data_IF_973239285723
#
_entry.id   IF_973239285723
#
_cell.length_a   1.000
_cell.length_b   1.000
_cell.length_c   1.000
_cell.angle_alpha   90.00
_cell.angle_beta   90.00
_cell.angle_gamma   90.00
#
_symmetry.space_group_name_H-M   'P 1'
#
loop_
_entity.id
_entity.type
_entity.pdbx_description
1 polymer ?
#
# COMPACT_ATOMS: atom_id res chain seq x y z
N UNK A 1 2.77 -7.15 -3.41
CA UNK A 1 2.19 -5.75 -3.35
C UNK A 1 1.37 -5.92 -2.04
N UNK A 2 0.73 -7.03 -1.67
CA UNK A 2 -0.21 -7.43 -0.20
C UNK A 2 0.58 -7.11 0.70
N UNK A 3 1.56 -7.71 1.06
CA UNK A 3 2.60 -7.66 1.74
C UNK A 3 2.89 -6.24 2.60
N UNK A 4 3.50 -5.60 1.50
CA UNK A 4 3.71 -4.09 1.71
C UNK A 4 2.23 -2.95 2.18
N UNK A 5 1.58 -3.97 1.43
CA UNK A 5 0.30 -2.59 2.13
C UNK A 5 -0.02 -3.26 3.32
N UNK A 6 -0.22 -4.49 3.83
CA UNK A 6 -0.66 -4.74 4.57
C UNK A 6 -0.20 -4.35 5.88
N UNK A 7 1.93 -3.67 5.70
CA UNK A 7 2.17 -3.67 6.92
C UNK A 7 2.39 -2.01 7.02
N UNK A 8 2.09 -1.23 5.85
CA UNK A 8 1.59 0.42 5.98
C UNK A 8 0.45 0.28 6.59
N UNK A 9 -1.10 -0.41 6.41
CA UNK A 9 -1.88 -0.43 7.06
C UNK A 9 -2.21 -0.73 8.99
N UNK A 10 -1.04 -1.56 8.77
CA UNK A 10 -1.11 -2.11 10.87
C UNK A 10 0.35 -0.46 11.13
N UNK A 11 1.16 0.00 10.18
CA UNK A 11 1.87 1.18 11.19
C UNK A 11 0.66 1.94 11.11
N UNK A 12 -0.34 2.62 9.98
CA UNK A 12 -1.27 3.53 9.87
C UNK A 12 -2.48 3.45 11.05
N UNK A 13 -3.23 2.41 11.19
CA UNK A 13 -4.44 2.42 12.02
C UNK A 13 -4.36 1.50 13.08
N UNK A 14 -2.39 1.10 13.79
CA UNK A 14 -2.37 0.21 14.65
C UNK A 14 -2.98 -1.23 15.00
N UNK A 15 -3.94 -1.92 13.11
CA UNK A 15 -4.50 -2.73 13.19
C UNK A 15 -4.42 -3.22 12.02
N UNK A 16 -4.64 -4.89 11.86
CA UNK A 16 -4.22 -5.55 10.59
C UNK A 16 -5.49 -5.19 9.82
N UNK A 17 -5.61 -5.19 8.72
CA UNK A 17 -6.89 -4.94 7.74
C UNK A 17 -7.33 -6.39 7.39
N UNK A 18 -8.69 -6.07 7.30
CA UNK A 18 -9.00 -7.21 5.92
C UNK A 18 -8.61 -7.27 4.48
N UNK A 19 -8.44 -8.98 4.33
CA UNK A 19 -8.32 -9.11 2.74
C UNK A 19 -9.23 -8.05 1.80
N UNK A 20 -10.32 -7.65 2.21
CA UNK A 20 -11.19 -6.83 1.09
C UNK A 20 -10.64 -5.46 1.25
N UNK A 21 -9.96 -4.83 2.55
CA UNK A 21 -9.43 -3.15 2.18
C UNK A 21 -7.85 -3.64 1.67
N UNK A 22 -7.20 -4.49 1.59
CA UNK A 22 -6.11 -4.56 1.01
C UNK A 22 -6.49 -4.69 -0.55
N UNK A 23 -7.44 -5.16 -0.95
CA UNK A 23 -7.85 -5.26 -2.46
C UNK A 23 -8.15 -3.94 -2.93
N UNK A 24 -9.06 -3.39 -1.99
CA UNK A 24 -9.53 -1.96 -2.26
C UNK A 24 -7.86 -0.99 -2.53
N UNK A 25 -7.50 -1.20 -1.67
CA UNK A 25 -6.12 -0.63 -1.88
C UNK A 25 -5.69 -0.81 -2.91
N UNK A 26 -5.26 -1.78 -3.56
CA UNK A 26 -4.42 -2.19 -4.64
C UNK A 26 -5.33 -2.00 -5.95
N UNK A 27 -6.24 -1.94 -5.85
CA UNK A 27 -7.55 -1.48 -7.10
C UNK A 27 -7.51 -0.24 -7.33
N UNK A 28 -7.42 0.40 -5.99
CA UNK A 28 -7.02 1.81 -6.04
C UNK A 28 -5.71 2.46 -5.78
N UNK A 29 -4.89 1.99 -6.00
CA UNK A 29 -3.37 2.02 -6.29
C UNK A 29 -2.92 2.69 -7.61
N UNK A 30 -2.37 3.99 -7.40
CA UNK A 30 -2.06 4.60 -9.11
C UNK A 30 -1.21 3.83 -9.65
N UNK A 31 -1.27 3.32 -11.14
CA UNK A 31 -0.91 2.59 -12.14
C UNK A 31 1.05 2.89 -11.91
N UNK A 32 1.59 3.89 -11.69
CA UNK A 32 2.96 4.57 -11.27
C UNK A 32 3.57 3.86 -10.38
N UNK A 33 2.92 3.59 -9.24
CA UNK A 33 3.20 2.84 -7.98
C UNK A 33 3.58 1.80 -8.31
N UNK A 34 2.72 1.14 -8.87
CA UNK A 34 2.49 -0.61 -9.21
C UNK A 34 3.46 -0.85 -10.01
N UNK A 35 3.79 -0.10 -11.24
CA UNK A 35 4.59 -0.26 -12.15
C UNK A 35 6.13 0.44 -11.58
N UNK A 36 6.17 1.15 -10.74
CA UNK A 36 7.79 1.38 -9.80
C UNK A 36 7.98 -0.01 -9.01
N UNK A 37 6.99 -0.82 -9.05
CA UNK A 37 7.35 -1.77 -7.67
C UNK A 37 7.38 -3.09 -8.75
N UNK A 38 6.82 -2.89 -9.76
CA UNK A 38 7.15 -4.03 -10.82
C UNK A 38 9.16 -3.77 -11.44
N UNK A 39 9.39 -2.66 -11.65
CA UNK A 39 10.93 -1.94 -11.89
C UNK A 39 11.54 -2.95 -11.01
N UNK A 40 11.50 -2.07 -9.97
CA UNK A 40 12.62 -1.94 -8.82
C UNK A 40 12.26 -3.06 -8.00
N UNK A 41 10.87 -3.62 -7.59
CA UNK A 41 10.91 -4.87 -6.87
C UNK A 41 10.12 -4.04 -5.29
N UNK A 42 9.13 -5.14 -4.94
CA UNK A 42 7.99 -4.46 -3.24
C UNK A 42 9.35 -4.01 -2.51
N UNK A 43 10.08 -4.78 -2.18
CA UNK A 43 11.50 -4.64 -1.46
C UNK A 43 12.37 -3.15 -1.36
N UNK A 44 12.18 -2.30 -2.73
CA UNK A 44 13.26 -1.56 -2.71
C UNK A 44 12.20 -0.75 -1.76
N UNK A 45 13.68 0.33 -1.15
CA UNK A 45 13.43 1.20 -0.10
C UNK A 45 12.40 2.47 -1.35
N UNK A 46 12.52 3.21 -2.24
CA UNK A 46 12.02 3.99 -2.93
C UNK A 46 10.01 3.68 -2.90
N UNK A 47 10.11 2.31 -3.30
CA UNK A 47 8.58 1.69 -3.52
C UNK A 47 8.20 1.91 -1.84
N UNK A 48 8.49 1.36 -1.11
CA UNK A 48 8.31 1.20 0.25
C UNK A 48 7.94 2.61 1.00
N UNK A 49 8.73 3.64 0.70
CA UNK A 49 8.63 5.04 1.19
C UNK A 49 6.97 5.54 -0.17
N UNK A 50 6.92 5.79 -0.68
CA UNK A 50 5.82 5.84 -2.00
C UNK A 50 4.80 4.94 -1.90
N UNK A 51 4.59 4.00 -1.22
CA UNK A 51 3.53 3.68 -1.71
C UNK A 51 2.80 3.43 0.14
N UNK A 52 3.95 3.65 1.27
CA UNK A 52 3.84 3.66 2.75
C UNK A 52 2.86 5.51 2.34
N UNK A 53 3.65 6.87 1.91
CA UNK A 53 2.57 8.01 2.07
C UNK A 53 1.36 7.79 1.34
N UNK A 54 1.01 7.21 0.11
CA UNK A 54 0.33 7.10 -0.77
C UNK A 54 -0.51 6.40 0.29
N UNK A 55 -0.63 5.45 0.89
CA UNK A 55 -1.45 4.54 1.75
C UNK A 55 -2.18 5.16 2.87
N UNK A 56 -1.02 6.16 3.64
CA UNK A 56 -2.01 6.81 5.20
C UNK A 56 -2.46 8.30 4.16
N UNK A 57 -1.91 8.84 2.98
CA UNK A 57 -2.79 9.92 2.91
C UNK A 57 -4.52 9.64 2.21
N UNK A 58 -4.64 7.96 2.09
CA UNK A 58 -5.88 7.73 1.53
C UNK A 58 -6.32 6.71 2.87
N UNK A 59 -5.87 6.02 3.11
CA UNK A 59 -6.43 5.01 4.19
C UNK A 59 -7.71 5.57 4.73
N UNK A 60 -8.37 6.47 4.96
CA UNK A 60 -9.67 6.94 5.43
C UNK A 60 -10.43 6.86 4.10
N UNK A 61 -9.89 6.79 3.32
CA UNK A 61 -11.34 6.67 1.71
C UNK A 61 -11.65 5.10 1.69
N UNK A 62 -10.75 4.15 2.49
CA UNK A 62 -10.99 2.91 2.28
C UNK A 62 -11.41 2.00 3.72
N UNK A 63 -11.93 2.95 4.33
CA UNK A 63 -12.35 2.55 5.91
C UNK A 63 -13.89 2.52 5.72
#
# INVERSE_FOLDING_TARGET
MRELISDCIIDALGMPPSDEQIDTVIKNMPSELVSLAEQKGENDQEVKEKVYVWVNENINDFL
#
